data_IF_735397141948
#
_entry.id   IF_735397141948
#
_cell.length_a   1.000
_cell.length_b   1.000
_cell.length_c   1.000
_cell.angle_alpha   90.00
_cell.angle_beta   90.00
_cell.angle_gamma   90.00
#
_symmetry.space_group_name_H-M   'P 1'
#
loop_
_entity.id
_entity.type
_entity.pdbx_description
1 polymer ?
#
# COMPACT_ATOMS: atom_id res chain seq x y z
N UNK A 1 -8.68 7.20 18.09
CA UNK A 1 -7.13 6.89 18.05
C UNK A 1 -6.39 7.21 19.54
N UNK A 2 -6.79 8.80 19.60
CA UNK A 2 -5.78 8.97 20.74
C UNK A 2 -4.52 9.39 20.00
N UNK A 3 -4.23 9.14 18.40
CA UNK A 3 -2.64 9.84 18.37
C UNK A 3 -2.51 11.49 18.35
N UNK A 4 -1.36 11.80 18.41
CA UNK A 4 -1.31 12.97 18.08
C UNK A 4 -2.05 14.24 17.19
N UNK A 5 -2.49 15.40 17.72
CA UNK A 5 -3.13 16.40 16.34
C UNK A 5 -1.90 17.19 15.92
N UNK A 6 -2.50 17.52 14.50
CA UNK A 6 -2.29 17.75 14.02
C UNK A 6 -1.58 18.99 14.11
N UNK A 7 -0.31 20.22 14.33
CA UNK A 7 -0.04 21.05 14.92
C UNK A 7 -1.17 22.53 14.12
N UNK A 8 -1.20 23.50 14.02
CA UNK A 8 -1.70 24.83 13.46
C UNK A 8 -0.94 24.76 12.05
N UNK A 9 0.45 24.90 12.25
CA UNK A 9 0.99 25.06 10.91
C UNK A 9 0.23 23.96 9.78
N UNK A 10 0.04 22.62 10.24
CA UNK A 10 -0.37 21.69 8.98
C UNK A 10 -1.32 22.62 8.59
N UNK A 11 -2.53 22.55 8.87
CA UNK A 11 -3.56 23.68 8.69
C UNK A 11 -3.21 25.21 7.46
N UNK A 12 -2.34 25.85 8.42
CA UNK A 12 -2.30 26.88 7.88
C UNK A 12 -1.44 26.98 6.59
N UNK A 13 -0.16 26.30 6.28
CA UNK A 13 0.57 26.09 5.71
C UNK A 13 0.88 24.93 4.50
N UNK A 14 -0.46 24.05 4.77
CA UNK A 14 -0.58 22.65 3.65
C UNK A 14 -1.01 23.08 2.63
N UNK A 15 -0.66 22.97 1.31
CA UNK A 15 -1.45 23.25 0.12
C UNK A 15 -2.03 21.89 -0.46
N UNK A 16 -3.36 22.15 0.09
CA UNK A 16 -4.67 21.51 -0.06
C UNK A 16 -5.38 21.27 -1.52
N UNK A 17 -5.47 22.61 -2.09
CA UNK A 17 -5.73 22.95 -3.04
C UNK A 17 -4.83 23.51 -4.05
N UNK A 18 -5.08 23.18 -5.65
CA UNK A 18 -4.00 23.80 -6.52
C UNK A 18 -4.38 25.20 -6.61
N UNK A 19 -3.32 26.18 -6.41
CA UNK A 19 -3.00 27.89 -6.80
C UNK A 19 -3.85 28.36 -7.65
N UNK A 20 -4.72 29.41 -8.09
CA UNK A 20 -5.48 30.10 -8.85
C UNK A 20 -4.42 30.79 -9.18
N UNK A 21 -3.11 31.30 -8.76
CA UNK A 21 -2.53 32.83 -9.57
C UNK A 21 -1.91 32.40 -10.78
N UNK A 22 -2.18 31.62 -11.46
CA UNK A 22 -1.17 30.60 -12.65
C UNK A 22 0.28 30.16 -11.86
N UNK A 23 0.96 29.77 -10.61
CA UNK A 23 2.20 29.49 -11.04
C UNK A 23 1.74 27.39 -11.20
N UNK A 24 2.85 27.11 -11.89
CA UNK A 24 2.85 25.35 -12.45
C UNK A 24 2.96 24.88 -10.56
N UNK A 25 1.94 24.03 -10.31
CA UNK A 25 2.41 23.11 -9.00
C UNK A 25 1.98 21.10 -9.84
N UNK A 26 3.89 20.94 -9.32
CA UNK A 26 3.01 19.60 -9.29
C UNK A 26 2.29 18.86 -8.44
N UNK A 27 0.80 18.76 -8.88
CA UNK A 27 0.04 18.12 -8.17
C UNK A 27 -0.10 16.77 -7.45
N UNK A 28 0.84 15.95 -7.70
CA UNK A 28 1.68 15.14 -6.86
C UNK A 28 1.51 14.64 -5.21
N UNK A 29 0.46 14.22 -4.33
CA UNK A 29 0.11 14.03 -3.21
C UNK A 29 1.85 13.64 -2.41
N UNK A 30 2.19 14.48 -1.47
CA UNK A 30 3.24 14.36 -0.65
C UNK A 30 3.21 14.75 0.65
N UNK A 31 3.75 13.91 1.59
CA UNK A 31 3.74 14.74 2.91
C UNK A 31 5.57 15.19 3.50
N UNK A 32 5.86 15.97 4.00
CA UNK A 32 6.88 16.68 4.28
C UNK A 32 6.78 16.89 6.06
N UNK A 33 8.46 16.49 6.19
CA UNK A 33 9.16 17.03 7.96
C UNK A 33 9.94 17.87 7.20
N UNK A 34 9.81 18.50 8.10
CA UNK A 34 11.15 20.30 7.88
C UNK A 34 11.76 19.85 8.58
N UNK A 35 11.96 19.26 9.70
CA UNK A 35 12.96 18.79 10.31
C UNK A 35 13.06 19.49 11.80
N UNK A 36 12.90 20.44 11.60
CA UNK A 36 12.14 21.28 12.93
C UNK A 36 11.68 21.02 14.46
N UNK A 37 11.08 20.40 14.20
CA UNK A 37 10.18 19.33 14.94
C UNK A 37 8.89 19.56 15.21
N UNK A 38 8.59 21.02 14.89
CA UNK A 38 6.90 21.39 14.62
C UNK A 38 6.45 21.29 13.66
N UNK A 39 6.93 21.47 12.21
CA UNK A 39 6.46 22.12 10.95
C UNK A 39 6.18 20.43 9.97
N UNK A 40 5.22 20.05 9.69
CA UNK A 40 4.39 19.05 9.17
C UNK A 40 3.25 19.38 7.93
N UNK A 41 3.65 19.38 6.55
CA UNK A 41 2.65 19.61 5.62
C UNK A 41 2.07 18.41 4.98
N UNK A 42 1.35 18.54 4.07
CA UNK A 42 0.72 17.67 2.73
C UNK A 42 0.66 19.13 1.66
N UNK A 43 1.31 18.25 0.56
CA UNK A 43 1.28 18.83 -0.69
C UNK A 43 0.66 18.10 -1.58
N UNK A 44 -1.14 18.63 -2.01
CA UNK A 44 -1.18 17.75 -2.71
C UNK A 44 -2.73 18.91 -3.73
N UNK A 45 -3.58 18.76 -4.55
CA UNK A 45 -4.35 19.16 -5.43
C UNK A 45 -5.51 18.10 -5.19
N UNK A 46 -6.33 19.03 -4.43
CA UNK A 46 -7.56 18.06 -3.57
C UNK A 46 -8.58 18.40 -4.64
N UNK A 47 -9.67 17.50 -5.06
CA UNK A 47 -10.95 17.09 -5.45
C UNK A 47 -11.92 16.75 -4.20
N UNK A 48 -13.20 16.80 -4.43
CA UNK A 48 -13.88 16.26 -3.60
C UNK A 48 -14.62 14.65 -4.07
N UNK A 49 -13.75 13.73 -3.97
CA UNK A 49 -13.61 12.44 -4.50
C UNK A 49 -13.11 11.58 -3.32
N UNK A 50 -14.05 10.57 -3.29
CA UNK A 50 -13.31 9.21 -2.62
C UNK A 50 -12.15 8.90 -2.89
N UNK A 51 -11.46 8.81 -3.67
CA UNK A 51 -10.03 8.85 -4.66
C UNK A 51 -8.93 9.61 -3.59
N UNK A 52 -9.56 11.12 -3.53
CA UNK A 52 -8.44 12.29 -2.85
C UNK A 52 -8.72 11.70 -1.21
N UNK A 53 -9.96 11.48 -0.86
CA UNK A 53 -10.06 10.70 0.52
C UNK A 53 -9.47 9.91 1.27
N UNK A 54 -9.16 9.38 0.60
CA UNK A 54 -8.10 7.92 0.60
C UNK A 54 -6.47 8.31 1.05
N UNK A 55 -6.51 8.79 -0.51
CA UNK A 55 -4.97 9.76 -0.30
C UNK A 55 -4.71 10.77 1.06
N UNK A 56 -5.76 11.49 1.34
CA UNK A 56 -5.33 12.42 2.16
C UNK A 56 -5.15 11.41 3.54
N UNK A 57 -6.29 10.26 4.06
CA UNK A 57 -5.50 9.62 4.77
C UNK A 57 -4.39 8.44 4.92
N UNK A 58 -3.54 8.42 3.57
CA UNK A 58 -2.11 8.18 3.35
C UNK A 58 -1.62 8.88 4.07
N UNK A 59 -1.37 10.29 3.03
CA UNK A 59 -0.61 11.63 3.66
C UNK A 59 -0.49 11.66 5.18
N UNK A 60 -1.36 11.77 5.65
CA UNK A 60 -1.73 11.88 7.00
C UNK A 60 -1.14 10.62 8.07
N UNK A 61 -1.23 9.52 7.24
CA UNK A 61 -0.41 8.68 7.88
C UNK A 61 1.04 8.92 8.17
N UNK A 62 1.51 9.37 6.92
CA UNK A 62 2.68 10.01 7.16
C UNK A 62 3.42 11.30 7.93
N UNK A 63 2.24 12.28 8.47
CA UNK A 63 2.63 13.01 9.27
C UNK A 63 2.49 12.54 10.32
N UNK A 64 1.41 11.60 10.94
CA UNK A 64 1.50 10.73 12.19
C UNK A 64 3.27 10.30 12.20
N UNK A 65 3.58 9.59 11.38
CA UNK A 65 5.09 9.20 11.57
C UNK A 65 5.43 10.24 11.71
N UNK A 66 6.19 11.02 11.33
CA UNK A 66 7.07 12.58 11.56
C UNK A 66 6.76 12.73 12.55
N UNK A 67 5.56 13.11 13.39
CA UNK A 67 5.12 13.90 14.42
C UNK A 67 5.56 12.73 15.50
N UNK A 68 5.21 11.12 15.59
CA UNK A 68 5.86 10.40 16.61
C UNK A 68 7.23 10.21 17.03
N UNK A 69 8.12 10.19 16.11
CA UNK A 69 9.81 10.38 15.83
C UNK A 69 10.16 11.62 15.96
N UNK A 70 9.13 12.59 15.91
CA UNK A 70 10.08 14.04 16.10
C UNK A 70 11.02 14.46 17.09
N UNK A 71 11.41 13.71 18.44
CA UNK A 71 12.02 13.31 19.07
C UNK A 71 13.11 12.96 19.34
N UNK A 72 13.49 12.42 17.75
CA UNK A 72 14.38 11.40 17.93
C UNK A 72 15.24 12.61 17.12
N UNK A 73 16.79 12.11 17.30
CA UNK A 73 17.84 13.17 16.24
C UNK A 73 17.69 12.37 14.74
N UNK A 74 17.83 13.43 13.79
CA UNK A 74 17.67 13.84 12.76
C UNK A 74 17.85 12.06 11.71
N UNK A 75 19.01 11.74 12.01
CA UNK A 75 19.72 10.50 11.69
C UNK A 75 18.65 9.20 11.94
N UNK A 76 17.84 9.03 13.02
CA UNK A 76 17.11 8.58 13.51
C UNK A 76 15.70 8.56 12.92
N UNK A 77 15.27 9.17 12.36
CA UNK A 77 13.66 9.65 11.65
C UNK A 77 13.70 8.96 10.28
N UNK A 78 12.46 9.09 9.72
CA UNK A 78 12.37 8.14 8.61
C UNK A 78 12.65 6.61 9.09
N UNK A 79 11.35 5.95 9.33
CA UNK A 79 11.13 4.76 9.75
C UNK A 79 10.76 3.84 8.26
N UNK A 80 11.09 2.77 8.78
CA UNK A 80 11.21 1.57 7.16
C UNK A 80 9.69 1.56 6.79
N UNK A 81 8.58 2.27 7.14
CA UNK A 81 7.43 1.73 7.33
C UNK A 81 6.67 3.08 7.36
N UNK A 82 6.75 3.73 6.45
CA UNK A 82 5.96 5.21 6.40
C UNK A 82 4.75 5.02 5.01
N UNK A 83 5.00 4.07 3.87
CA UNK A 83 4.10 3.90 2.63
C UNK A 83 3.16 2.70 2.93
N UNK A 84 3.61 2.00 4.92
CA UNK A 84 2.75 1.10 5.12
C UNK A 84 1.91 1.54 6.29
N UNK A 85 2.28 2.77 6.62
CA UNK A 85 1.27 3.53 7.80
C UNK A 85 -0.09 4.13 6.96
N UNK A 86 0.88 4.43 5.94
CA UNK A 86 -0.16 5.52 4.89
C UNK A 86 -1.52 4.47 4.31
N UNK A 87 -1.20 3.39 3.70
CA UNK A 87 -2.18 2.54 2.87
C UNK A 87 -2.16 1.83 4.32
N UNK A 88 -2.47 1.77 5.37
CA UNK A 88 -3.42 1.00 6.96
C UNK A 88 -4.42 2.06 6.74
N UNK A 89 -3.80 3.75 6.92
CA UNK A 89 -4.88 4.49 7.45
C UNK A 89 -6.17 4.53 5.98
N UNK A 90 -5.69 4.34 4.86
CA UNK A 90 -6.02 4.10 3.45
C UNK A 90 -7.38 3.19 3.51
N UNK A 91 -7.10 2.10 3.86
CA UNK A 91 -7.59 0.58 3.69
C UNK A 91 -8.62 0.47 5.25
N UNK A 92 -8.23 0.92 6.38
CA UNK A 92 -9.20 1.43 7.75
C UNK A 92 -10.41 2.08 7.54
N UNK A 93 -9.85 3.55 6.77
CA UNK A 93 -11.11 4.43 6.19
C UNK A 93 -11.83 4.02 4.80
N UNK A 94 -11.47 2.88 4.43
CA UNK A 94 -12.07 2.59 2.80
C UNK A 94 -13.33 1.67 3.31
N UNK A 95 -13.56 1.07 4.57
CA UNK A 95 -14.74 0.09 5.15
C UNK A 95 -15.62 0.86 5.12
N UNK A 96 -16.86 -0.29 4.76
CA UNK A 96 -18.05 0.35 4.56
C UNK A 96 -18.60 0.61 6.17
N UNK A 97 -18.49 -0.28 7.40
CA UNK A 97 -18.23 0.21 8.33
C UNK A 97 -17.94 1.43 8.53
N UNK A 98 -16.71 1.99 8.74
CA UNK A 98 -15.97 3.24 8.82
C UNK A 98 -16.90 4.49 8.05
N UNK A 99 -17.17 4.34 6.58
CA UNK A 99 -17.66 5.36 5.94
C UNK A 99 -19.41 5.13 6.79
N UNK A 100 -19.82 4.25 7.01
CA UNK A 100 -21.26 4.47 7.31
C UNK A 100 -21.27 5.53 9.15
N UNK A 101 -20.01 4.70 9.57
CA UNK A 101 -19.99 5.56 10.85
C UNK A 101 -19.70 6.69 11.18
N UNK A 102 -19.09 7.83 9.84
CA UNK A 102 -18.34 8.84 9.70
C UNK A 102 -19.87 9.67 8.93
N UNK A 103 -20.44 8.83 8.48
CA UNK A 103 -22.07 9.50 7.71
C UNK A 103 -21.38 9.60 6.11
N UNK A 104 -20.52 9.16 5.81
CA UNK A 104 -20.19 9.20 4.24
C UNK A 104 -20.86 7.80 3.33
N UNK A 105 -21.43 6.91 4.06
CA UNK A 105 -22.34 5.90 3.10
C UNK A 105 -23.70 5.88 4.17
N UNK A 106 -24.79 5.67 3.49
CA UNK A 106 -26.22 5.60 3.77
C UNK A 106 -26.21 3.77 4.56
N UNK A 107 -27.34 3.70 5.32
CA UNK A 107 -27.84 2.18 5.62
C UNK A 107 -28.74 1.30 4.64
N UNK A 108 -28.10 1.92 3.65
CA UNK A 108 -29.15 1.25 2.39
C UNK A 108 -27.74 -0.38 2.52
N UNK A 109 -28.75 -1.44 2.00
CA UNK A 109 -28.58 -3.33 2.30
C UNK A 109 -27.12 -3.19 1.26
N UNK A 110 -26.00 -3.15 1.96
CA UNK A 110 -24.96 -3.55 1.20
C UNK A 110 -25.57 -5.06 1.36
N UNK A 111 -24.77 -5.43 -0.01
CA UNK A 111 -24.80 -6.89 -0.39
C UNK A 111 -23.43 -7.41 -0.15
N UNK A 112 -23.74 -8.79 -0.86
CA UNK A 112 -22.89 -9.50 -0.97
C UNK A 112 -22.11 -9.12 -2.24
N UNK A 113 -22.63 -9.21 -3.72
CA UNK A 113 -22.24 -8.52 -4.49
C UNK A 113 -21.44 -7.10 -4.15
N UNK A 114 -22.12 -6.12 -3.45
CA UNK A 114 -21.05 -5.21 -3.07
C UNK A 114 -19.82 -4.91 -2.26
N UNK A 115 -20.07 -6.41 -1.53
CA UNK A 115 -18.74 -6.97 -0.60
C UNK A 115 -17.43 -7.34 -1.30
N UNK A 116 -17.68 -8.52 -2.51
CA UNK A 116 -17.15 -8.80 -3.62
C UNK A 116 -16.49 -7.80 -4.41
N UNK A 117 -16.92 -7.02 -4.83
CA UNK A 117 -16.69 -5.20 -5.86
C UNK A 117 -15.96 -4.78 -5.04
N UNK A 118 -16.05 -4.50 -3.59
CA UNK A 118 -15.40 -3.61 -2.93
C UNK A 118 -13.92 -4.15 -2.88
N UNK A 119 -13.80 -5.76 -2.35
CA UNK A 119 -12.48 -6.72 -2.21
C UNK A 119 -12.36 -6.46 -3.92
N UNK A 120 -13.02 -6.72 -4.79
CA UNK A 120 -12.14 -6.95 -6.64
C UNK A 120 -11.56 -5.51 -6.33
N UNK A 121 -11.73 -4.21 -6.37
CA UNK A 121 -11.92 -3.20 -6.48
C UNK A 121 -10.22 -2.98 -5.55
N UNK A 122 -10.36 -3.22 -4.61
CA UNK A 122 -8.89 -2.94 -3.53
C UNK A 122 -7.71 -3.89 -3.88
N UNK A 123 -8.25 -5.12 -4.42
CA UNK A 123 -7.36 -6.28 -5.27
C UNK A 123 -6.44 -5.87 -6.20
N UNK A 124 -7.64 -5.16 -7.57
CA UNK A 124 -6.42 -4.81 -8.76
C UNK A 124 -6.40 -3.33 -8.07
N UNK A 125 -5.99 -2.64 -6.97
CA UNK A 125 -4.68 -2.07 -6.74
C UNK A 125 -3.60 -1.98 -5.94
N UNK A 126 -3.86 -3.08 -5.25
CA UNK A 126 -2.67 -3.64 -4.21
C UNK A 126 -2.50 -5.14 -4.45
N UNK A 127 -3.40 -6.38 -5.02
CA UNK A 127 -2.18 -7.28 -5.30
C UNK A 127 -1.80 -7.33 -6.82
N UNK A 128 -2.81 -6.60 -7.79
CA UNK A 128 -2.51 -6.93 -9.15
C UNK A 128 -1.18 -6.08 -9.56
N UNK A 129 -0.74 -5.18 -8.01
CA UNK A 129 0.33 -4.13 -8.30
C UNK A 129 1.67 -4.72 -8.24
N UNK A 130 1.75 -6.05 -7.27
CA UNK A 130 2.56 -6.77 -6.26
C UNK A 130 3.74 -7.59 -7.64
N UNK A 131 3.23 -7.87 -8.28
CA UNK A 131 4.39 -8.61 -9.33
C UNK A 131 4.93 -7.46 -10.22
N UNK A 132 4.37 -6.29 -10.65
CA UNK A 132 4.97 -4.68 -10.76
C UNK A 132 6.22 -4.32 -9.72
N UNK A 133 6.01 -4.44 -9.04
CA UNK A 133 6.68 -3.56 -7.52
C UNK A 133 8.13 -4.99 -7.69
N UNK A 134 7.99 -6.16 -7.89
CA UNK A 134 8.45 -7.64 -7.83
C UNK A 134 9.47 -6.51 -9.03
N UNK A 135 9.14 -7.03 -10.18
CA UNK A 135 10.03 -6.51 -11.44
C UNK A 135 10.88 -5.20 -10.87
N UNK A 136 10.39 -4.12 -10.79
CA UNK A 136 10.81 -3.10 -10.88
C UNK A 136 12.28 -2.91 -9.51
N UNK A 137 12.44 -3.70 -8.30
CA UNK A 137 12.75 -3.87 -7.69
C UNK A 137 13.73 -4.98 -8.01
N UNK A 138 13.54 -6.49 -8.60
CA UNK A 138 14.57 -7.34 -9.14
C UNK A 138 15.29 -6.63 -9.98
N UNK A 139 14.89 -5.84 -10.97
CA UNK A 139 15.23 -5.18 -12.48
C UNK A 139 16.33 -4.41 -11.58
N UNK A 140 16.07 -3.52 -10.85
CA UNK A 140 16.71 -2.27 -10.63
C UNK A 140 18.42 -2.88 -9.83
N UNK A 141 17.85 -3.57 -8.90
CA UNK A 141 19.06 -4.32 -8.20
C UNK A 141 19.94 -4.88 -8.96
N UNK A 142 19.84 -5.69 -9.80
CA UNK A 142 20.39 -6.76 -10.98
C UNK A 142 21.10 -5.73 -11.51
N UNK A 143 20.69 -4.40 -12.69
CA UNK A 143 21.25 -3.24 -13.03
C UNK A 143 22.47 -2.63 -11.93
N UNK A 144 22.01 -2.04 -11.14
CA UNK A 144 22.77 -1.17 -10.27
C UNK A 144 24.20 -2.54 -9.68
N UNK A 145 23.87 -3.56 -9.73
CA UNK A 145 24.86 -4.52 -9.13
C UNK A 145 25.75 -4.77 -10.57
N UNK A 146 25.73 -4.39 -11.66
CA UNK A 146 26.15 -5.02 -12.76
C UNK A 146 25.99 -6.09 -13.28
N UNK A 147 24.79 -6.79 -13.05
CA UNK A 147 24.53 -7.91 -13.36
C UNK A 147 24.29 -8.33 -15.25
N UNK A 148 23.77 -7.05 -15.37
CA UNK A 148 23.08 -6.39 -16.99
C UNK A 148 24.26 -5.64 -17.74
N UNK A 149 24.54 -5.54 -18.72
CA UNK A 149 25.33 -4.87 -19.52
C UNK A 149 23.66 -3.65 -19.97
N UNK A 150 24.74 -2.68 -20.12
CA UNK A 150 23.85 -1.41 -20.62
C UNK A 150 22.93 -1.30 -21.36
N UNK A 151 23.32 -2.33 -22.38
CA UNK A 151 22.52 -2.64 -24.21
C UNK A 151 21.58 -3.79 -23.72
N UNK A 152 21.77 -4.05 -22.41
CA UNK A 152 20.35 -5.08 -21.95
C UNK A 152 19.56 -4.62 -21.65
N UNK A 153 20.04 -3.71 -20.88
CA UNK A 153 18.78 -2.98 -19.66
C UNK A 153 17.34 -3.03 -20.27
N UNK A 154 16.92 -2.77 -20.92
CA UNK A 154 15.51 -2.70 -21.34
C UNK A 154 15.10 -3.69 -21.44
N UNK A 155 15.79 -4.61 -22.49
CA UNK A 155 15.40 -6.09 -22.51
C UNK A 155 15.46 -7.20 -21.75
N UNK A 156 16.10 -6.76 -20.36
CA UNK A 156 15.94 -7.74 -19.42
C UNK A 156 14.93 -7.10 -18.20
N UNK A 157 14.29 -5.49 -18.38
CA UNK A 157 13.32 -5.32 -18.21
C UNK A 157 12.23 -6.13 -18.48
N UNK A 158 11.52 -5.82 -20.08
CA UNK A 158 10.36 -6.51 -20.61
C UNK A 158 10.51 -7.99 -20.09
N UNK A 159 11.58 -8.82 -20.43
CA UNK A 159 11.73 -10.56 -19.70
C UNK A 159 11.36 -10.50 -18.65
N UNK A 160 11.79 -9.79 -17.35
CA UNK A 160 11.32 -9.63 -16.24
C UNK A 160 9.51 -9.24 -16.04
N UNK A 161 8.78 -8.44 -16.81
CA UNK A 161 7.40 -8.17 -16.99
C UNK A 161 6.92 -9.36 -17.93
N UNK A 162 7.29 -9.70 -18.69
CA UNK A 162 6.74 -10.93 -19.53
C UNK A 162 6.34 -12.33 -18.51
N UNK A 163 7.94 -12.43 -17.29
CA UNK A 163 7.82 -13.60 -16.89
C UNK A 163 6.82 -13.66 -15.50
N UNK A 164 6.68 -12.38 -14.77
CA UNK A 164 5.86 -12.13 -13.72
C UNK A 164 4.54 -11.34 -13.61
N UNK A 165 4.12 -10.94 -14.96
CA UNK A 165 3.22 -9.83 -15.07
C UNK A 165 2.54 -10.27 -16.58
N UNK A 166 3.18 -11.38 -17.38
CA UNK A 166 2.39 -11.83 -18.74
C UNK A 166 2.34 -10.41 -19.47
N UNK A 167 3.33 -9.66 -19.41
CA UNK A 167 2.67 -8.48 -20.42
C UNK A 167 4.54 -7.99 -21.03
N UNK A 168 4.40 -8.03 -22.22
CA UNK A 168 5.72 -7.80 -23.12
C UNK A 168 5.26 -6.55 -23.61
N UNK A 169 6.38 -5.79 -24.75
CA UNK A 169 6.70 -4.43 -25.06
C UNK A 169 5.32 -4.51 -25.87
N UNK A 170 4.23 -3.40 -26.03
CA UNK A 170 3.46 -3.05 -27.28
C UNK A 170 3.69 -2.93 -28.74
N UNK A 171 5.01 -2.12 -28.21
CA UNK A 171 5.62 -2.07 -29.80
C UNK A 171 6.99 -2.42 -29.64
N UNK A 172 7.59 -2.67 -30.66
CA UNK A 172 9.09 -3.67 -31.27
C UNK A 172 10.41 -1.84 -30.46
N UNK A 173 11.29 -2.62 -29.78
CA UNK A 173 12.30 -1.52 -28.64
C UNK A 173 13.50 -1.72 -29.41
N UNK A 174 14.00 -0.46 -29.57
CA UNK A 174 15.41 -0.35 -30.39
C UNK A 174 16.52 0.42 -29.22
N UNK A 175 17.42 0.08 -29.55
CA UNK A 175 18.69 0.29 -28.32
C UNK A 175 18.45 1.99 -27.93
N UNK A 176 17.66 3.04 -28.70
CA UNK A 176 17.30 4.25 -28.02
C UNK A 176 16.64 4.33 -26.90
N UNK A 177 15.83 2.62 -26.78
CA UNK A 177 14.47 2.86 -25.44
C UNK A 177 15.05 2.67 -24.46
N UNK A 178 14.81 3.23 -23.27
CA UNK A 178 14.84 2.80 -21.82
C UNK A 178 13.79 3.40 -21.36
N UNK A 179 13.04 1.96 -20.98
CA UNK A 179 11.60 2.01 -20.36
C UNK A 179 11.84 2.33 -18.64
N UNK A 180 12.40 1.51 -18.02
CA UNK A 180 12.48 1.53 -16.41
C UNK A 180 12.72 3.27 -15.61
N UNK A 181 13.50 3.55 -16.35
CA UNK A 181 13.60 5.17 -15.83
C UNK A 181 12.28 5.88 -16.22
N UNK A 182 11.34 5.58 -16.67
CA UNK A 182 9.98 6.19 -17.00
C UNK A 182 9.30 6.23 -15.57
N UNK A 183 9.42 5.38 -14.88
CA UNK A 183 8.77 4.97 -13.45
C UNK A 183 9.51 5.94 -12.47
N UNK A 184 9.02 6.83 -11.94
CA UNK A 184 9.59 7.95 -10.84
C UNK A 184 10.42 7.34 -9.83
N UNK A 185 9.93 6.09 -9.28
CA UNK A 185 10.54 5.38 -8.32
C UNK A 185 11.79 4.84 -8.36
N UNK A 186 11.77 4.44 -10.25
CA UNK A 186 13.75 3.96 -10.06
C UNK A 186 14.41 5.09 -10.46
N UNK A 187 14.05 6.49 -10.83
CA UNK A 187 15.15 7.38 -11.23
C UNK A 187 15.24 8.16 -9.76
N UNK A 188 14.07 8.51 -8.91
CA UNK A 188 14.70 9.46 -7.83
C UNK A 188 14.29 8.53 -6.41
N UNK A 189 13.95 7.77 -6.26
CA UNK A 189 13.63 6.70 -5.00
C UNK A 189 13.96 5.47 -4.82
N UNK A 190 15.44 5.01 -3.74
CA UNK A 190 16.10 4.13 -3.74
C UNK A 190 15.16 3.01 -2.83
N UNK A 191 14.09 3.34 -2.35
CA UNK A 191 13.16 2.15 -1.34
C UNK A 191 12.89 1.27 -2.26
N UNK A 192 12.81 0.09 -1.45
CA UNK A 192 12.43 -1.13 -1.63
C UNK A 192 10.72 -0.86 -1.63
N UNK A 193 10.22 -1.01 -3.68
CA UNK A 193 8.98 -0.88 -3.62
C UNK A 193 7.99 -2.14 -3.34
N UNK A 194 8.27 -3.14 -3.02
CA UNK A 194 7.77 -4.60 -2.57
C UNK A 194 7.72 -4.73 -1.36
N UNK A 195 8.30 -3.87 -0.14
CA UNK A 195 7.78 -4.32 1.09
C UNK A 195 6.63 -3.15 1.45
N UNK A 196 6.40 -2.18 0.66
CA UNK A 196 5.07 -1.31 0.55
C UNK A 196 3.77 -1.95 0.99
N UNK A 197 3.32 -3.13 -0.11
CA UNK A 197 2.33 -3.87 -0.04
C UNK A 197 1.92 -4.45 1.09
N UNK A 198 3.12 -5.60 1.56
CA UNK A 198 2.12 -6.81 2.34
C UNK A 198 2.27 -6.42 3.91
N UNK A 199 3.24 -5.00 4.56
CA UNK A 199 3.00 -4.35 5.53
C UNK A 199 1.92 -4.32 6.26
N UNK A 200 0.89 -3.17 5.35
CA UNK A 200 -0.27 -2.82 5.86
C UNK A 200 -1.24 -4.04 5.85
N UNK A 201 -1.16 -4.98 5.59
CA UNK A 201 -1.78 -5.95 5.86
C UNK A 201 -1.58 -6.48 7.74
N UNK A 202 -0.65 -6.92 7.84
CA UNK A 202 0.22 -7.12 8.94
C UNK A 202 -0.32 -6.46 10.54
N UNK A 203 0.17 -5.08 9.73
CA UNK A 203 -0.30 -3.85 10.92
C UNK A 203 -1.79 -3.72 11.07
N UNK A 204 -2.86 -4.08 10.18
CA UNK A 204 -4.00 -3.61 9.97
C UNK A 204 -4.57 -5.14 10.94
N UNK A 205 -4.30 -6.33 10.73
CA UNK A 205 -4.57 -7.53 11.79
C UNK A 205 -4.12 -7.22 13.18
N UNK A 206 -3.22 -7.22 13.70
CA UNK A 206 -2.66 -6.70 14.74
C UNK A 206 -3.29 -5.37 15.45
N UNK A 207 -3.57 -4.54 14.85
CA UNK A 207 -4.42 -3.24 14.86
C UNK A 207 -5.90 -3.42 15.46
N UNK A 208 -6.36 -4.40 14.47
CA UNK A 208 -7.51 -4.68 14.59
C UNK A 208 -7.73 -6.28 16.30
N UNK A 209 -7.29 -7.03 16.16
CA UNK A 209 -6.62 -7.43 17.23
C UNK A 209 -6.96 -6.36 18.37
N UNK A 210 -6.15 -5.62 18.65
CA UNK A 210 -6.39 -4.44 19.76
C UNK A 210 -7.67 -4.15 19.68
N UNK A 211 -7.90 -3.36 18.58
CA UNK A 211 -9.39 -2.70 18.52
C UNK A 211 -10.68 -3.75 19.12
N UNK A 212 -10.28 -5.24 19.25
CA UNK A 212 -11.59 -5.95 19.46
C UNK A 212 -12.20 -6.47 18.69
N UNK A 213 -11.63 -6.13 17.35
CA UNK A 213 -12.33 -6.41 16.03
C UNK A 213 -12.80 -7.95 16.20
N UNK A 214 -14.22 -8.42 15.52
CA UNK A 214 -14.67 -9.91 15.46
C UNK A 214 -15.04 -9.94 14.32
N UNK A 215 -14.60 -10.46 13.30
CA UNK A 215 -15.40 -10.73 12.02
C UNK A 215 -13.91 -10.69 10.96
N UNK A 216 -14.52 -10.36 9.77
CA UNK A 216 -13.37 -10.83 8.48
C UNK A 216 -12.42 -9.30 8.58
N UNK A 217 -11.44 -9.38 8.26
CA UNK A 217 -9.87 -8.71 8.29
C UNK A 217 -10.53 -7.27 7.63
N UNK A 218 -11.12 -7.35 6.29
CA UNK A 218 -11.72 -6.11 5.29
C UNK A 218 -12.43 -5.53 5.90
N UNK A 219 -12.71 -5.82 7.03
CA UNK A 219 -14.84 -5.14 7.78
C UNK A 219 -13.73 -4.09 8.53
N UNK A 220 -12.32 -4.44 9.31
CA UNK A 220 -12.16 -3.72 10.30
C UNK A 220 -12.05 -2.51 10.32
N UNK A 221 -12.25 -1.59 11.11
CA UNK A 221 -12.26 0.08 11.36
C UNK A 221 -11.39 -0.03 12.79
N UNK A 222 -10.68 0.82 12.70
CA UNK A 222 -9.54 0.84 13.96
C UNK A 222 -9.92 1.95 14.39
N UNK A 223 -10.80 2.80 13.94
CA UNK A 223 -11.49 4.07 14.07
C UNK A 223 -11.83 4.47 15.38
N UNK A 224 -11.40 5.20 16.16
CA UNK A 224 -11.95 5.49 17.95
C UNK A 224 -11.16 5.10 18.88
N UNK A 225 -10.45 3.32 18.42
CA UNK A 225 -10.01 2.52 19.67
C UNK A 225 -8.29 3.62 19.74
N UNK A 226 -8.22 3.44 21.03
CA UNK A 226 -7.49 3.99 21.51
C UNK A 226 -6.23 2.90 21.95
N UNK A 227 -6.36 1.58 22.67
CA UNK A 227 -5.44 0.43 22.34
C UNK A 227 -4.60 0.44 20.79
N UNK A 228 -5.81 0.52 19.69
CA UNK A 228 -5.01 0.27 18.66
C UNK A 228 -3.71 1.72 18.32
N UNK A 229 -4.65 2.69 18.48
CA UNK A 229 -3.77 3.86 18.57
C UNK A 229 -2.17 3.95 19.43
N UNK A 230 -2.50 3.26 20.98
CA UNK A 230 -1.74 3.63 21.74
C UNK A 230 -0.18 2.01 21.18
N UNK A 231 -0.89 1.36 20.62
CA UNK A 231 0.06 0.19 20.04
C UNK A 231 0.88 0.88 18.40
N UNK A 232 0.15 1.57 18.03
CA UNK A 232 0.53 1.83 16.66
C UNK A 232 1.45 2.95 17.30
N UNK A 233 1.34 4.18 18.18
CA UNK A 233 2.35 5.16 18.31
C UNK A 233 3.56 4.76 18.58
N UNK A 234 3.75 3.64 19.91
CA UNK A 234 4.88 3.40 20.19
C UNK A 234 6.00 2.43 19.19
N UNK A 235 5.64 2.06 18.23
CA UNK A 235 6.14 1.62 17.61
C UNK A 235 6.51 2.83 16.27
N UNK A 236 5.55 3.58 15.86
CA UNK A 236 6.04 5.04 15.16
C UNK A 236 6.90 5.53 15.64
N UNK A 237 7.31 5.46 16.99
CA UNK A 237 7.87 6.51 17.93
C UNK A 237 9.90 5.63 17.75
N UNK A 238 9.47 4.94 17.15
CA UNK A 238 10.82 4.65 17.16
C UNK A 238 11.96 4.86 15.96
N UNK A 239 10.95 5.27 14.92
CA UNK A 239 11.50 5.93 13.95
C UNK A 239 12.65 4.90 13.00
N UNK A 240 13.64 5.23 12.64
CA UNK A 240 14.71 4.14 12.28
C UNK A 240 15.64 4.19 13.21
N UNK A 241 15.70 4.08 14.46
CA UNK A 241 16.41 4.16 15.54
C UNK A 241 16.85 2.13 15.90
N UNK A 242 15.69 1.74 15.45
CA UNK A 242 15.96 0.58 15.63
C UNK A 242 15.86 -0.70 14.20
N UNK A 243 16.70 -1.59 13.76
CA UNK A 243 15.85 -2.57 12.61
C UNK A 243 14.56 -2.98 12.40
N UNK A 244 13.73 -2.60 11.51
CA UNK A 244 12.69 -2.61 10.92
C UNK A 244 12.04 -4.04 11.28
N UNK A 245 13.06 -5.14 11.47
CA UNK A 245 12.36 -6.43 11.77
C UNK A 245 12.05 -6.01 13.72
N UNK A 246 13.03 -5.45 14.56
CA UNK A 246 13.01 -5.21 15.57
C UNK A 246 11.22 -4.02 16.09
N UNK A 247 11.23 -3.52 15.39
CA UNK A 247 10.01 -2.63 15.60
C UNK A 247 8.97 -3.74 14.79
N UNK A 248 8.97 -4.69 13.16
CA UNK A 248 8.20 -5.51 13.38
C UNK A 248 7.68 -6.21 14.59
N UNK A 249 8.41 -6.89 15.37
CA UNK A 249 8.38 -7.85 16.22
C UNK A 249 7.95 -6.87 17.86
N UNK A 250 7.96 -6.04 17.82
CA UNK A 250 7.42 -5.41 18.91
C UNK A 250 5.91 -4.65 18.94
N UNK A 251 5.22 -4.57 17.62
CA UNK A 251 4.07 -4.51 17.41
C UNK A 251 3.19 -5.72 17.32
N UNK A 252 3.81 -6.31 16.43
CA UNK A 252 3.49 -7.99 16.00
C UNK A 252 3.66 -9.18 16.77
N UNK A 253 4.66 -9.45 17.70
CA UNK A 253 5.40 -10.43 18.00
C UNK A 253 6.01 -11.07 17.13
N UNK A 254 6.23 -10.86 15.63
CA UNK A 254 7.08 -11.50 14.80
C UNK A 254 8.11 -10.54 13.86
N UNK A 255 9.49 -11.09 13.81
CA UNK A 255 10.11 -10.40 13.03
C UNK A 255 10.30 -10.78 11.69
N UNK A 256 9.48 -11.62 11.21
CA UNK A 256 9.18 -11.94 9.88
C UNK A 256 8.32 -11.75 8.92
N UNK A 257 8.23 -11.27 8.05
CA UNK A 257 6.96 -10.64 6.79
C UNK A 257 6.43 -12.04 6.96
N UNK A 258 4.90 -12.05 6.49
CA UNK A 258 4.12 -13.17 5.77
C UNK A 258 3.03 -12.49 5.20
N UNK A 259 2.76 -13.32 3.63
CA UNK A 259 1.46 -12.96 3.21
C UNK A 259 0.17 -13.39 3.99
N UNK A 260 0.29 -14.14 4.67
CA UNK A 260 -0.97 -14.82 5.47
C UNK A 260 -2.09 -14.11 5.75
N UNK A 261 -1.84 -12.73 6.65
CA UNK A 261 -2.58 -11.47 6.68
C UNK A 261 -3.05 -11.17 5.65
N UNK A 262 -2.38 -10.65 4.27
CA UNK A 262 -3.20 -10.48 2.77
C UNK A 262 -3.96 -11.38 2.73
N UNK A 263 -3.63 -12.71 2.29
CA UNK A 263 -4.49 -13.93 1.57
C UNK A 263 -5.61 -13.74 2.89
N UNK A 264 -5.71 -13.74 4.28
CA UNK A 264 -6.73 -13.58 5.32
C UNK A 264 -7.97 -12.85 4.72
N UNK A 265 -7.23 -11.22 4.00
CA UNK A 265 -8.08 -9.90 4.04
C UNK A 265 -9.07 -10.32 3.10
N UNK A 266 -8.24 -11.15 1.83
CA UNK A 266 -9.07 -11.57 -0.08
C UNK A 266 -9.66 -12.88 0.35
N UNK A 267 -9.84 -13.75 1.63
CA UNK A 267 -9.95 -14.79 1.30
C UNK A 267 -11.46 -15.01 0.30
N UNK A 268 -12.91 -14.06 0.78
CA UNK A 268 -13.64 -14.14 0.33
C UNK A 268 -13.67 -13.98 -0.90
N UNK A 269 -13.24 -12.77 -1.52
CA UNK A 269 -12.49 -12.86 -2.79
C UNK A 269 -12.20 -14.11 -3.66
N UNK A 270 -11.41 -14.24 -3.20
CA UNK A 270 -10.26 -15.81 -3.45
C UNK A 270 -11.28 -16.88 -3.65
N UNK A 271 -11.97 -17.23 -3.10
CA UNK A 271 -13.26 -17.87 -3.08
C UNK A 271 -14.03 -17.99 -4.22
N UNK A 272 -14.83 -16.95 -4.14
CA UNK A 272 -15.55 -16.12 -5.37
C UNK A 272 -14.64 -16.65 -6.56
N UNK A 273 -13.51 -15.71 -7.03
CA UNK A 273 -13.29 -16.17 -8.09
C UNK A 273 -12.29 -17.52 -8.52
N UNK A 274 -12.43 -18.14 -7.45
CA UNK A 274 -11.97 -19.69 -7.41
C UNK A 274 -13.16 -20.37 -8.50
N UNK A 275 -14.28 -20.11 -7.41
CA UNK A 275 -15.41 -21.04 -8.09
C UNK A 275 -16.19 -20.13 -9.83
N UNK A 276 -15.69 -19.46 -10.11
CA UNK A 276 -16.21 -18.36 -11.24
C UNK A 276 -15.43 -18.79 -12.26
N UNK A 277 -13.53 -18.58 -11.83
CA UNK A 277 -12.73 -19.50 -13.08
C UNK A 277 -12.98 -21.14 -13.06
N UNK A 278 -13.83 -21.79 -12.14
CA UNK A 278 -13.80 -23.33 -12.37
C UNK A 278 -15.04 -23.34 -13.06
N UNK A 279 -16.19 -22.85 -12.76
CA UNK A 279 -17.60 -22.68 -13.43
C UNK A 279 -17.32 -22.15 -14.73
N UNK A 280 -16.65 -21.39 -15.31
CA UNK A 280 -16.41 -21.42 -16.64
C UNK A 280 -15.09 -21.93 -17.80
N UNK A 281 -14.78 -22.32 -16.72
CA UNK A 281 -13.32 -23.36 -17.56
C UNK A 281 -12.14 -22.32 -17.47
N UNK A 282 -12.11 -20.98 -17.69
CA UNK A 282 -11.22 -20.08 -17.62
C UNK A 282 -9.81 -20.52 -17.49
N UNK A 283 -9.02 -20.32 -18.28
CA UNK A 283 -7.28 -20.56 -18.21
C UNK A 283 -6.59 -19.49 -16.91
N UNK A 284 -6.41 -19.60 -16.33
CA UNK A 284 -5.42 -19.08 -15.16
C UNK A 284 -3.62 -19.22 -15.30
N UNK A 285 -3.29 -17.83 -15.59
CA UNK A 285 -1.60 -17.54 -15.98
C UNK A 285 -1.50 -17.24 -17.11
N UNK A 286 -0.47 -17.46 -17.65
CA UNK A 286 0.78 -17.10 -19.13
C UNK A 286 1.68 -17.96 -19.05
N UNK A 287 1.98 -18.21 -20.19
CA UNK A 287 2.97 -18.80 -20.90
C UNK A 287 2.67 -20.52 -21.01
N UNK A 288 3.53 -21.56 -21.25
CA UNK A 288 3.21 -22.82 -21.54
C UNK A 288 2.51 -23.95 -20.63
N UNK A 289 3.08 -23.99 -19.27
CA UNK A 289 2.21 -24.53 -17.88
C UNK A 289 1.07 -23.59 -17.64
N UNK A 290 -0.06 -24.37 -18.15
CA UNK A 290 -1.26 -24.04 -17.98
C UNK A 290 -1.44 -24.31 -16.36
N UNK A 291 -1.65 -23.86 -15.67
CA UNK A 291 -2.21 -24.02 -13.90
C UNK A 291 -3.26 -24.07 -13.74
N UNK A 292 -4.28 -24.53 -14.43
CA UNK A 292 -6.05 -24.82 -14.45
C UNK A 292 -5.91 -26.32 -13.45
N UNK A 293 -4.91 -26.79 -13.75
CA UNK A 293 -5.26 -28.08 -13.11
C UNK A 293 -5.52 -28.45 -11.33
N UNK A 294 -4.62 -27.32 -10.99
CA UNK A 294 -4.52 -27.37 -9.42
C UNK A 294 -5.47 -26.45 -8.82
N UNK A 295 -5.78 -25.29 -9.35
CA UNK A 295 -7.07 -24.64 -8.74
C UNK A 295 -8.59 -25.20 -8.41
N UNK A 296 -8.94 -26.22 -9.55
CA UNK A 296 -10.37 -26.63 -9.14
C UNK A 296 -10.11 -27.97 -8.54
N UNK A 297 -9.38 -28.25 -8.31
CA UNK A 297 -8.91 -29.75 -7.78
C UNK A 297 -9.52 -29.84 -6.46
N UNK A 298 -9.38 -28.82 -5.48
CA UNK A 298 -9.27 -28.78 -4.24
C UNK A 298 -10.74 -28.79 -3.88
N UNK A 299 -11.59 -28.24 -4.99
CA UNK A 299 -12.85 -28.22 -4.91
C UNK A 299 -14.49 -29.31 -4.60
N UNK A 300 -13.39 -30.50 -4.87
CA UNK A 300 -14.42 -31.82 -5.20
C UNK A 300 -14.34 -32.93 -3.36
N UNK A 301 -13.91 -32.01 -1.96
CA UNK A 301 -13.91 -32.31 -1.30
C UNK A 301 -14.07 -31.82 -0.25
N UNK A 302 -16.18 -31.80 -0.40
CA UNK A 302 -16.69 -30.85 0.45
C UNK A 302 -18.18 -31.73 0.26
#
# INVERSE_FOLDING_TARGET
MGLKKMPPSFYNLSMLEKPSDGREVLCHPTAWDFADGKDFRIKMCTTVTFENLQTIHHELGHIQYFMQYAHLPYMYRNGGFHEAIGELMSMSMSTPQHLKKVGLMNDAQYTKEDEINFLLKMSLSTVSTLPFHLVNDLWRWRAFRGEYKLEEWNNEYWNLKEKYLGVYAPVERTQDDLDPPSIFHIANDCHRLQKKKHFPFKLLEVLCDAAGHIGPLYTCDIYGSTEAGKKLANVLSLGSSVPWQDALEKISGVRKMSTKPLLKYFEPLKEFLRNEVCLNGDVVGWGPENIQNDICRDSVTL
#
